data_IF_335344048051
#
_entry.id   IF_335344048051
#
_cell.length_a   1.000
_cell.length_b   1.000
_cell.length_c   1.000
_cell.angle_alpha   90.00
_cell.angle_beta   90.00
_cell.angle_gamma   90.00
#
_symmetry.space_group_name_H-M   'P 1'
#
loop_
_entity.id
_entity.type
_entity.pdbx_description
1 polymer ?
#
# COMPACT_ATOMS: atom_id res chain seq x y z
N UNK A 1 -12.32 -24.54 -7.76
CA UNK A 1 -11.18 -23.29 -7.09
C UNK A 1 -10.90 -22.94 -7.78
N UNK A 2 -11.48 -21.07 -7.63
CA UNK A 2 -10.85 -20.15 -8.31
C UNK A 2 -9.37 -20.03 -8.13
N UNK A 3 -8.76 -19.09 -9.29
CA UNK A 3 -7.58 -18.59 -9.28
C UNK A 3 -7.62 -17.11 -8.25
N UNK A 4 -6.45 -16.69 -7.91
CA UNK A 4 -5.94 -15.88 -7.08
C UNK A 4 -4.84 -14.89 -7.83
N UNK A 5 -5.26 -13.95 -8.03
CA UNK A 5 -3.44 -13.13 -8.67
C UNK A 5 -3.20 -11.99 -7.56
N UNK A 6 -1.82 -12.11 -7.30
CA UNK A 6 -0.83 -11.18 -6.55
C UNK A 6 -0.60 -10.38 -7.23
N UNK A 7 -0.21 -9.31 -6.98
CA UNK A 7 0.34 -8.17 -7.10
C UNK A 7 1.02 -7.67 -5.55
N UNK A 8 2.56 -7.39 -5.59
CA UNK A 8 3.28 -6.71 -4.34
C UNK A 8 4.22 -5.92 -5.28
N UNK A 9 3.45 -4.68 -4.37
CA UNK A 9 4.47 -3.58 -4.94
C UNK A 9 5.88 -3.31 -4.77
N UNK A 10 6.57 -4.27 -3.48
CA UNK A 10 7.90 -3.71 -3.33
C UNK A 10 8.74 -3.81 -4.53
N UNK A 11 8.41 -5.03 -5.60
CA UNK A 11 9.47 -5.17 -6.44
C UNK A 11 8.52 -4.93 -7.98
N UNK A 12 7.52 -4.22 -7.70
CA UNK A 12 6.61 -4.09 -8.99
C UNK A 12 7.27 -2.75 -9.78
N UNK A 13 8.16 -1.60 -9.33
CA UNK A 13 9.25 -0.89 -9.72
C UNK A 13 10.51 -1.33 -10.69
N UNK A 14 10.72 -1.72 -11.96
CA UNK A 14 12.09 -1.46 -12.30
C UNK A 14 12.91 -0.26 -12.02
N UNK A 15 14.33 -0.84 -11.41
CA UNK A 15 15.23 0.10 -11.46
C UNK A 15 16.21 0.38 -12.45
N UNK A 16 16.33 -0.87 -13.32
CA UNK A 16 17.42 -0.17 -14.26
C UNK A 16 17.28 0.01 -15.43
N UNK A 17 15.75 0.26 -16.12
CA UNK A 17 15.30 1.16 -16.88
C UNK A 17 14.62 1.94 -17.00
N UNK A 18 14.62 3.34 -16.69
CA UNK A 18 14.02 4.79 -16.64
C UNK A 18 12.92 4.27 -17.25
N UNK A 19 12.68 3.93 -18.55
CA UNK A 19 11.55 4.14 -19.44
C UNK A 19 10.29 3.53 -18.99
N UNK A 20 10.62 1.84 -18.48
CA UNK A 20 9.53 0.99 -17.82
C UNK A 20 9.61 1.04 -16.42
N UNK A 21 11.08 2.21 -15.91
CA UNK A 21 10.44 2.45 -14.34
C UNK A 21 9.22 3.33 -13.96
N UNK A 22 9.32 4.73 -15.42
CA UNK A 22 8.18 5.60 -15.19
C UNK A 22 6.53 4.50 -15.76
N UNK A 23 6.81 3.86 -16.91
CA UNK A 23 5.66 3.23 -17.14
C UNK A 23 4.91 2.39 -15.48
N UNK A 24 5.85 1.58 -14.87
CA UNK A 24 5.48 1.29 -13.68
C UNK A 24 4.88 2.10 -12.93
N UNK A 25 5.82 3.06 -12.56
CA UNK A 25 5.12 4.30 -11.91
C UNK A 25 3.85 4.86 -12.52
N UNK A 26 3.78 4.91 -13.47
CA UNK A 26 2.67 5.68 -13.73
C UNK A 26 1.06 4.64 -13.53
N UNK A 27 1.55 3.60 -13.29
CA UNK A 27 0.52 2.33 -13.37
C UNK A 27 0.24 2.27 -12.09
N UNK A 28 0.39 2.68 -10.98
CA UNK A 28 0.69 2.11 -9.62
C UNK A 28 -0.86 1.85 -9.27
N UNK A 29 -1.83 3.21 -9.31
CA UNK A 29 -3.04 3.60 -9.23
C UNK A 29 -3.94 3.01 -9.95
N UNK A 30 -3.46 2.37 -10.79
CA UNK A 30 -4.21 1.39 -11.78
C UNK A 30 -4.01 0.04 -11.20
N UNK A 31 -3.01 -0.46 -11.19
CA UNK A 31 -3.00 -1.62 -9.95
C UNK A 31 -3.67 -1.39 -8.78
N UNK A 32 -2.99 -0.84 -8.25
CA UNK A 32 -4.29 -0.65 -6.70
C UNK A 32 -5.64 -0.83 -7.31
N UNK A 33 -6.12 0.46 -7.56
CA UNK A 33 -7.46 0.37 -8.23
C UNK A 33 -8.43 -1.12 -8.19
N UNK A 34 -7.73 -2.04 -9.32
CA UNK A 34 -7.68 -3.33 -9.90
C UNK A 34 -7.98 -4.05 -8.95
N UNK A 35 -7.43 -3.99 -7.53
CA UNK A 35 -7.06 -5.08 -6.50
C UNK A 35 -8.36 -4.95 -5.49
N UNK A 36 -9.20 -6.41 -5.57
CA UNK A 36 -10.25 -6.61 -4.74
C UNK A 36 -9.71 -6.53 -3.61
N UNK A 37 -8.36 -7.15 -3.26
CA UNK A 37 -8.58 -7.02 -1.52
C UNK A 37 -6.89 -6.18 -1.73
N UNK A 38 -6.74 -4.91 -0.63
CA UNK A 38 -5.50 -4.49 -0.53
C UNK A 38 -4.81 -4.99 0.58
N UNK A 39 -3.53 -4.78 0.35
CA UNK A 39 -2.96 -5.66 1.70
C UNK A 39 -1.72 -4.33 2.20
N UNK A 40 -2.09 -3.42 3.27
CA UNK A 40 -0.53 -2.88 3.81
C UNK A 40 0.51 -3.68 4.80
N UNK A 41 1.36 -3.95 4.29
CA UNK A 41 2.04 -4.65 5.19
C UNK A 41 3.37 -3.89 5.54
N UNK A 42 2.94 -3.52 7.19
CA UNK A 42 3.48 -2.47 7.72
C UNK A 42 4.24 -2.86 9.28
N UNK A 43 4.84 -3.75 8.98
CA UNK A 43 5.80 -4.50 10.35
C UNK A 43 6.30 -2.91 10.88
N UNK A 44 6.56 -2.84 12.48
CA UNK A 44 7.65 -1.91 12.98
C UNK A 44 8.67 -2.32 12.45
N UNK A 45 9.52 -1.54 11.30
CA UNK A 45 10.92 -1.96 11.82
C UNK A 45 12.20 -0.78 11.98
N UNK A 46 13.37 -0.60 11.75
CA UNK A 46 14.34 0.06 10.98
C UNK A 46 15.07 -0.08 9.62
N UNK A 47 14.83 1.40 9.15
CA UNK A 47 15.49 1.51 8.16
C UNK A 47 17.19 1.30 8.05
N UNK A 48 17.64 0.04 6.94
CA UNK A 48 19.43 -0.36 7.15
C UNK A 48 19.93 1.07 7.38
N UNK A 49 19.67 2.03 6.54
CA UNK A 49 20.97 2.91 6.11
C UNK A 49 20.64 4.05 7.25
N UNK A 50 19.71 4.31 7.63
CA UNK A 50 18.82 5.92 8.56
C UNK A 50 18.97 5.09 9.73
N UNK A 51 18.40 4.17 10.31
CA UNK A 51 18.24 3.97 11.66
C UNK A 51 17.10 4.66 11.82
N UNK A 52 16.33 5.01 10.71
CA UNK A 52 15.05 5.65 11.16
C UNK A 52 13.73 4.58 11.57
N UNK A 53 12.50 4.85 12.33
CA UNK A 53 11.52 4.09 12.65
C UNK A 53 10.62 3.69 11.25
N UNK A 54 10.43 2.86 11.09
CA UNK A 54 9.21 2.60 10.10
C UNK A 54 8.39 1.54 10.27
N UNK A 55 7.10 2.61 10.59
CA UNK A 55 6.45 1.93 10.88
C UNK A 55 4.81 2.37 10.34
N UNK A 56 3.68 2.81 11.13
CA UNK A 56 2.50 2.84 10.92
C UNK A 56 2.34 4.12 9.95
N UNK A 57 2.86 4.98 11.25
CA UNK A 57 2.99 6.66 10.63
C UNK A 57 3.43 6.72 10.07
N UNK A 58 4.83 6.93 10.00
CA UNK A 58 5.78 6.41 8.51
C UNK A 58 5.07 6.59 7.34
N UNK A 59 4.55 5.17 7.51
CA UNK A 59 3.70 4.63 6.30
C UNK A 59 3.13 5.62 5.57
N UNK A 60 2.28 6.18 5.94
CA UNK A 60 0.61 7.30 6.12
C UNK A 60 1.67 8.47 5.56
N UNK A 61 2.36 8.71 6.07
CA UNK A 61 2.93 9.72 5.46
C UNK A 61 4.00 9.55 3.79
N UNK A 62 4.16 8.37 3.02
CA UNK A 62 4.67 8.11 1.85
C UNK A 62 3.59 8.38 1.02
N UNK A 63 4.19 9.40 -0.13
CA UNK A 63 3.08 9.61 -1.05
C UNK A 63 2.71 8.09 -2.08
N UNK A 64 3.53 7.86 -2.34
CA UNK A 64 3.10 6.55 -3.15
C UNK A 64 1.76 5.60 -2.41
N UNK A 65 2.47 5.45 -1.31
CA UNK A 65 1.57 4.46 -0.51
C UNK A 65 0.07 5.00 -0.27
N UNK A 66 -0.04 6.50 0.09
CA UNK A 66 -1.17 6.91 -0.03
C UNK A 66 -2.16 6.93 -1.28
N UNK A 67 -1.19 7.25 -2.38
CA UNK A 67 -1.63 6.93 -4.07
C UNK A 67 -2.48 5.93 -3.94
N UNK A 68 -1.59 4.31 -4.00
CA UNK A 68 -2.28 3.45 -3.89
C UNK A 68 -3.26 2.79 -3.03
N UNK A 69 -3.77 3.11 -1.65
CA UNK A 69 -4.78 3.25 -0.79
C UNK A 69 -5.96 4.09 -1.21
N UNK A 70 -5.88 5.39 -1.78
CA UNK A 70 -6.52 6.00 -2.70
C UNK A 70 -7.31 5.64 -3.46
N UNK A 71 -6.25 4.84 -5.01
CA UNK A 71 -7.00 4.14 -6.06
C UNK A 71 -7.82 2.88 -5.34
N UNK A 72 -7.62 2.38 -4.54
CA UNK A 72 -8.17 0.94 -3.75
C UNK A 72 -9.79 2.00 -3.00
N UNK A 73 -9.48 2.82 -2.53
CA UNK A 73 -10.73 3.23 -1.76
C UNK A 73 -11.72 3.73 -2.74
N UNK A 74 -11.11 4.64 -4.03
CA UNK A 74 -11.98 4.84 -4.87
C UNK A 74 -12.73 4.12 -5.55
N UNK A 75 -12.24 2.71 -5.78
CA UNK A 75 -12.76 1.58 -6.50
C UNK A 75 -13.42 0.52 -5.79
N UNK A 76 -13.33 0.38 -4.62
CA UNK A 76 -13.87 -0.83 -3.85
C UNK A 76 -14.30 0.02 -2.27
N UNK A 77 -14.35 1.16 -1.80
CA UNK A 77 -14.38 1.87 -0.35
C UNK A 77 -13.70 1.36 0.32
N UNK A 78 -13.82 1.07 1.68
CA UNK A 78 -12.69 0.44 2.83
C UNK A 78 -12.99 -1.33 2.89
N UNK A 79 -13.36 -1.73 1.73
CA UNK A 79 -14.40 -3.16 1.58
C UNK A 79 -12.71 -3.68 1.03
N UNK A 80 -12.62 -5.00 1.31
CA UNK A 80 -11.26 -5.49 1.27
C UNK A 80 -9.95 -4.60 1.61
N UNK A 81 -9.87 -3.57 2.60
CA UNK A 81 -8.90 -3.11 2.32
C UNK A 81 -8.15 -3.88 4.38
N UNK A 82 -7.37 -4.04 3.95
CA UNK A 82 -6.15 -4.88 5.56
C UNK A 82 -4.90 -4.42 5.60
N UNK A 83 -4.58 -4.12 6.81
CA UNK A 83 -3.16 -3.96 7.10
C UNK A 83 -2.51 -5.12 8.02
N UNK A 84 -1.54 -5.05 8.35
CA UNK A 84 -0.82 -6.41 9.22
C UNK A 84 1.10 -5.84 9.90
N UNK A 85 0.78 -5.72 10.64
CA UNK A 85 2.02 -5.82 11.41
C UNK A 85 3.47 -7.13 11.59
N UNK A 86 2.37 -8.21 11.08
CA UNK A 86 3.10 -9.34 11.64
C UNK A 86 2.17 -10.47 12.11
N UNK A 87 1.42 -9.95 13.02
CA UNK A 87 0.02 -10.64 14.20
C UNK A 87 -1.45 -11.29 13.22
N UNK A 88 -1.52 -11.06 12.13
CA UNK A 88 -2.50 -11.01 11.64
C UNK A 88 -2.87 -10.36 10.95
N UNK A 89 -4.03 -10.41 10.00
CA UNK A 89 -5.12 -9.27 9.19
C UNK A 89 -5.96 -8.69 10.03
N UNK A 90 -5.85 -6.82 9.79
CA UNK A 90 -6.96 -6.33 10.47
C UNK A 90 -7.51 -5.44 9.44
N UNK A 91 -8.81 -5.44 9.11
CA UNK A 91 -9.83 -4.36 8.44
C UNK A 91 -9.16 -3.00 8.81
N UNK A 92 -8.96 -1.94 7.78
CA UNK A 92 -9.23 -0.61 7.97
C UNK A 92 -10.10 0.04 8.18
N UNK A 93 -11.32 -0.93 7.84
CA UNK A 93 -12.60 -0.25 8.29
C UNK A 93 -12.97 -0.27 9.47
N UNK A 94 -12.19 -0.80 10.76
CA UNK A 94 -12.15 -1.10 11.91
C UNK A 94 -10.96 -0.18 13.00
N UNK A 95 -10.38 0.74 11.75
CA UNK A 95 -9.94 1.96 11.77
C UNK A 95 -9.81 3.53 11.58
N UNK A 96 -10.56 3.95 11.84
CA UNK A 96 -10.81 5.66 11.21
C UNK A 96 -9.47 5.90 11.53
N UNK A 97 -8.86 5.69 12.31
CA UNK A 97 -7.20 6.72 12.62
C UNK A 97 -6.58 6.26 11.09
N UNK A 98 -6.65 5.11 10.85
CA UNK A 98 -5.57 5.21 9.73
C UNK A 98 -6.28 5.79 8.30
N UNK A 99 -7.50 5.41 7.82
CA UNK A 99 -7.68 6.18 6.48
C UNK A 99 -8.13 7.27 7.09
N UNK A 100 -8.67 8.37 7.78
CA UNK A 100 -8.16 9.86 7.88
C UNK A 100 -6.79 10.06 7.99
N UNK A 101 -5.62 9.65 8.15
CA UNK A 101 -4.34 10.24 8.18
C UNK A 101 -4.04 9.86 6.98
N UNK A 102 -4.50 8.86 6.28
CA UNK A 102 -4.53 8.30 5.16
C UNK A 102 -4.69 9.40 4.05
N UNK A 103 -5.88 10.26 4.22
CA UNK A 103 -6.73 11.25 2.86
C UNK A 103 -6.22 12.37 3.74
N UNK A 104 -6.40 13.51 5.13
CA UNK A 104 -6.17 14.57 4.85
C UNK A 104 -5.35 15.12 5.88
N UNK A 105 -3.78 14.82 5.12
CA UNK A 105 -2.23 15.32 6.04
C UNK A 105 -1.33 15.91 4.48
#
# INVERSE_FOLDING_TARGET
AGELYLWCDYFAIPQANRTSQNAAIASLSTYAAMCRYFVAVVPPTRHVDTGLPCDEATYLQRGWCRLEQWAHMCSYDLEGFFKTGGDGLISVKDDPAWYNEALFV
#
